data_IF_170972037674
#
_entry.id   IF_170972037674
#
_cell.length_a   1.000
_cell.length_b   1.000
_cell.length_c   1.000
_cell.angle_alpha   90.00
_cell.angle_beta   90.00
_cell.angle_gamma   90.00
#
_symmetry.space_group_name_H-M   'P 1'
#
loop_
_entity.id
_entity.type
_entity.pdbx_description
1 polymer ?
#
# COMPACT_ATOMS: atom_id res chain seq x y z
N UNK A 1 58.03 52.62 7.33
CA UNK A 1 57.85 51.27 6.23
C UNK A 1 56.12 50.62 6.82
N UNK A 2 55.54 51.18 5.56
CA UNK A 2 53.99 51.13 5.66
C UNK A 2 53.49 49.79 4.27
N UNK A 3 53.31 48.49 4.79
CA UNK A 3 52.71 47.44 4.06
C UNK A 3 51.10 47.78 3.67
N UNK A 4 50.75 47.66 2.41
CA UNK A 4 49.97 47.38 1.59
C UNK A 4 48.92 46.56 1.60
N UNK A 5 47.87 46.83 2.15
CA UNK A 5 47.23 45.21 2.28
C UNK A 5 46.18 45.37 1.33
N UNK A 6 46.24 44.23 0.46
CA UNK A 6 45.54 43.97 -1.20
C UNK A 6 44.34 43.07 -0.26
N UNK A 7 43.18 43.36 -0.40
CA UNK A 7 41.82 42.85 0.31
C UNK A 7 41.57 42.07 -1.40
N UNK A 8 41.53 41.31 -1.63
CA UNK A 8 40.55 40.83 -2.66
C UNK A 8 39.35 40.25 -2.45
N UNK A 9 38.71 40.97 -2.51
CA UNK A 9 36.87 40.74 -2.60
C UNK A 9 36.69 39.91 -3.81
N UNK A 10 36.17 38.59 -3.57
CA UNK A 10 35.76 37.74 -4.70
C UNK A 10 34.74 37.77 -5.17
N UNK A 11 34.38 38.37 -5.95
CA UNK A 11 32.80 38.74 -6.37
C UNK A 11 31.99 37.47 -6.55
N UNK A 12 31.33 36.91 -5.54
CA UNK A 12 30.41 35.75 -6.00
C UNK A 12 29.61 36.18 -6.98
N UNK A 13 29.45 35.28 -8.37
CA UNK A 13 28.75 34.93 -9.40
C UNK A 13 27.62 35.30 -9.15
N UNK A 14 26.93 35.95 -9.46
CA UNK A 14 25.10 35.44 -9.69
C UNK A 14 24.96 34.18 -10.45
N UNK A 15 24.86 33.12 -10.26
CA UNK A 15 24.54 32.02 -11.24
C UNK A 15 23.72 30.79 -10.50
N UNK A 16 22.28 30.78 -10.98
CA UNK A 16 21.44 29.70 -9.98
C UNK A 16 20.78 29.77 -9.17
N UNK A 17 20.20 30.80 -8.97
CA UNK A 17 18.99 30.79 -8.19
C UNK A 17 18.15 29.81 -8.10
N UNK A 18 17.78 28.50 -7.55
CA UNK A 18 16.72 27.35 -8.46
C UNK A 18 14.96 28.23 -8.62
N UNK A 19 14.68 28.06 -9.99
CA UNK A 19 13.39 28.60 -9.91
C UNK A 19 12.89 27.65 -8.46
N UNK A 20 12.43 28.53 -7.41
CA UNK A 20 11.44 27.91 -6.59
C UNK A 20 10.20 27.36 -7.08
N UNK A 21 10.07 27.59 -8.13
CA UNK A 21 8.75 26.98 -8.64
C UNK A 21 8.69 25.53 -9.32
N UNK A 22 10.07 25.32 -9.23
CA UNK A 22 10.32 23.71 -10.01
C UNK A 22 10.83 22.42 -8.68
N UNK A 23 10.47 22.98 -7.25
CA UNK A 23 10.23 22.14 -6.45
C UNK A 23 8.76 21.04 -6.02
N UNK A 24 8.70 20.37 -4.72
CA UNK A 24 7.58 19.38 -4.74
C UNK A 24 7.20 20.02 -3.51
N UNK A 25 6.14 20.56 -2.99
CA UNK A 25 5.86 21.29 -2.35
C UNK A 25 5.68 20.26 -0.71
N UNK A 26 5.78 18.93 -1.35
CA UNK A 26 5.29 17.78 -0.34
C UNK A 26 6.56 17.67 0.38
N UNK A 27 7.59 16.94 -0.33
CA UNK A 27 8.88 16.66 -0.17
C UNK A 27 10.12 17.63 -0.13
N UNK A 28 9.72 18.61 -1.03
CA UNK A 28 10.89 19.82 -1.26
C UNK A 28 11.79 19.19 -2.33
N UNK A 29 11.60 18.14 -2.81
CA UNK A 29 12.90 17.81 -4.02
C UNK A 29 12.21 17.98 -5.70
N UNK A 30 13.14 18.22 -6.26
CA UNK A 30 12.97 18.39 -7.62
C UNK A 30 12.41 17.55 -8.76
N UNK A 31 12.13 17.58 -9.60
CA UNK A 31 11.82 16.84 -10.72
C UNK A 31 12.70 15.55 -10.93
N UNK A 32 12.62 14.69 -10.95
CA UNK A 32 13.86 13.79 -11.94
C UNK A 32 12.87 12.19 -13.28
N UNK A 33 13.08 11.55 -13.96
CA UNK A 33 13.00 10.99 -14.76
C UNK A 33 11.38 10.06 -14.30
N UNK A 34 11.85 9.50 -12.97
CA UNK A 34 10.67 8.81 -12.36
C UNK A 34 9.67 9.22 -11.57
N UNK A 35 9.96 10.57 -11.60
CA UNK A 35 9.03 11.30 -10.41
C UNK A 35 9.20 12.40 -11.29
N UNK A 36 8.41 12.99 -12.03
CA UNK A 36 7.62 14.04 -12.88
C UNK A 36 6.99 14.90 -11.20
N UNK A 37 7.39 16.30 -11.42
CA UNK A 37 6.33 17.43 -10.98
C UNK A 37 4.99 17.45 -11.67
N UNK A 38 3.77 17.40 -11.24
CA UNK A 38 2.52 18.03 -11.82
C UNK A 38 2.37 19.44 -11.05
N UNK A 39 0.93 19.89 -11.73
CA UNK A 39 -0.12 20.63 -11.13
C UNK A 39 -1.03 20.17 -10.74
N UNK A 40 -1.53 19.68 -10.04
CA UNK A 40 -2.24 18.93 -9.41
C UNK A 40 -3.74 19.89 -9.65
N UNK A 41 -3.86 21.45 -9.48
CA UNK A 41 -4.60 22.19 -9.53
C UNK A 41 -4.27 23.96 -10.26
N UNK A 42 -5.30 24.41 -10.17
CA UNK A 42 -4.71 26.17 -10.76
C UNK A 42 -4.23 27.22 -9.79
N UNK A 43 -3.59 26.24 -8.55
CA UNK A 43 -3.05 27.02 -7.85
C UNK A 43 -0.78 27.07 -8.37
N UNK A 44 -0.94 28.37 -8.32
CA UNK A 44 0.73 28.80 -8.69
C UNK A 44 1.78 27.57 -8.40
N UNK A 45 1.54 27.67 -7.02
CA UNK A 45 2.87 27.16 -6.25
C UNK A 45 2.63 25.75 -5.64
N UNK A 46 1.63 24.85 -6.42
CA UNK A 46 0.99 23.79 -5.62
C UNK A 46 1.40 22.54 -6.42
N UNK A 47 3.22 22.70 -6.99
CA UNK A 47 3.59 21.50 -7.41
C UNK A 47 3.88 20.68 -6.91
N UNK A 48 3.98 19.31 -7.18
CA UNK A 48 4.23 18.06 -6.31
C UNK A 48 4.19 16.90 -7.05
N UNK A 49 4.98 15.74 -7.07
CA UNK A 49 5.25 14.54 -7.37
C UNK A 49 3.72 13.81 -7.24
N UNK A 50 3.66 12.85 -8.16
CA UNK A 50 2.08 12.28 -8.03
C UNK A 50 2.46 11.22 -6.47
N UNK A 51 2.91 10.23 -6.23
CA UNK A 51 3.68 10.06 -5.19
C UNK A 51 3.27 10.57 -3.55
N UNK A 52 3.64 11.74 -3.71
CA UNK A 52 3.65 12.51 -3.17
C UNK A 52 2.55 13.14 -2.49
N UNK A 53 1.59 13.43 -3.70
CA UNK A 53 0.21 14.19 -3.23
C UNK A 53 -0.65 13.22 -3.04
N UNK A 54 -0.21 11.84 -3.21
CA UNK A 54 -0.64 10.49 -3.24
C UNK A 54 -0.92 9.92 -1.69
N UNK A 55 0.30 10.34 -0.82
CA UNK A 55 0.54 9.88 0.08
C UNK A 55 -0.65 11.52 1.15
N UNK A 56 -0.42 12.89 0.62
CA UNK A 56 -0.79 13.57 1.44
C UNK A 56 -2.26 13.76 1.71
N UNK A 57 -2.66 13.01 0.21
CA UNK A 57 -4.35 13.17 0.10
C UNK A 57 -4.41 11.91 1.01
N UNK A 58 -4.03 10.93 1.55
CA UNK A 58 -4.83 9.82 1.81
C UNK A 58 -4.21 9.91 3.45
N UNK A 59 -3.69 11.17 3.83
CA UNK A 59 -3.21 11.15 5.00
C UNK A 59 -4.73 12.78 5.21
N UNK A 60 -5.36 13.08 4.72
CA UNK A 60 -6.26 14.23 4.69
C UNK A 60 -7.46 12.85 4.46
N UNK A 61 -7.62 12.02 4.37
CA UNK A 61 -8.59 11.06 4.17
C UNK A 61 -10.02 11.24 5.14
N UNK A 62 -10.97 11.67 4.82
CA UNK A 62 -12.15 12.07 4.84
C UNK A 62 -12.26 13.29 5.46
N UNK A 63 -11.12 14.30 5.24
CA UNK A 63 -11.83 15.92 4.97
C UNK A 63 -11.90 16.13 3.61
N UNK A 64 -12.25 17.22 3.32
CA UNK A 64 -12.46 18.16 2.31
C UNK A 64 -11.00 18.13 1.29
N UNK A 65 -10.10 18.23 1.97
CA UNK A 65 -8.48 18.46 1.11
C UNK A 65 -8.33 16.79 0.31
N UNK A 66 -8.67 15.43 0.93
CA UNK A 66 -8.50 14.35 0.33
C UNK A 66 -8.91 14.65 -1.21
N UNK A 67 -9.79 15.33 -1.30
CA UNK A 67 -10.50 15.36 -2.49
C UNK A 67 -10.38 16.89 -3.57
N UNK A 68 -10.47 17.48 -2.85
CA UNK A 68 -9.90 19.32 -3.08
C UNK A 68 -9.19 19.95 -2.74
N UNK A 69 -8.68 20.87 -3.86
CA UNK A 69 -7.35 21.73 -3.27
C UNK A 69 -8.11 22.96 -2.16
N UNK A 70 -7.51 22.84 -0.98
CA UNK A 70 -8.32 23.60 0.05
C UNK A 70 -8.25 25.30 -0.58
N UNK A 71 -7.14 25.41 -1.11
CA UNK A 71 -7.25 27.04 -1.81
C UNK A 71 -7.86 27.35 -2.62
N UNK A 72 -7.90 26.80 -4.13
CA UNK A 72 -8.58 27.03 -5.27
C UNK A 72 -9.62 26.16 -5.52
N UNK A 73 -10.01 25.17 -4.44
CA UNK A 73 -11.18 24.42 -4.68
C UNK A 73 -11.29 22.82 -5.58
N UNK A 74 -10.30 22.96 -6.54
CA UNK A 74 -10.53 22.63 -8.15
C UNK A 74 -10.52 20.86 -7.51
N UNK A 75 -10.35 19.84 -8.29
CA UNK A 75 -10.26 18.73 -7.70
C UNK A 75 -9.47 18.43 -7.67
N UNK A 76 -9.02 17.49 -7.20
CA UNK A 76 -7.59 16.91 -6.93
C UNK A 76 -7.20 15.41 -7.69
N UNK A 77 -6.61 15.02 -8.50
CA UNK A 77 -6.26 13.64 -9.25
C UNK A 77 -6.45 12.62 -8.22
N UNK A 78 -7.29 11.63 -8.58
CA UNK A 78 -7.41 10.34 -7.49
C UNK A 78 -6.33 9.89 -7.16
N UNK A 79 -5.74 9.79 -5.88
CA UNK A 79 -4.63 9.19 -5.69
C UNK A 79 -4.71 7.59 -5.85
N UNK A 80 -6.00 6.82 -5.60
CA UNK A 80 -6.30 5.50 -6.19
C UNK A 80 -5.83 5.21 -6.86
N UNK A 81 -5.66 5.80 -7.90
CA UNK A 81 -5.51 5.40 -9.42
C UNK A 81 -3.67 5.20 -9.50
N UNK A 82 -3.20 6.56 -8.96
CA UNK A 82 -1.80 5.84 -8.85
C UNK A 82 -1.34 4.21 -7.80
N UNK A 83 -2.03 3.62 -7.52
CA UNK A 83 -2.36 1.98 -7.11
C UNK A 83 -3.18 0.88 -7.88
N UNK A 84 -3.86 1.13 -8.82
CA UNK A 84 -4.42 0.52 -10.22
C UNK A 84 -4.17 -0.69 -10.59
N UNK A 85 -3.00 -0.98 -10.57
CA UNK A 85 -2.21 -2.19 -11.31
C UNK A 85 -2.29 -3.35 -10.31
N UNK A 86 -2.72 -3.24 -9.04
CA UNK A 86 -2.70 -4.48 -8.22
C UNK A 86 -4.17 -5.73 -8.53
N UNK A 87 -3.83 -6.91 -8.28
CA UNK A 87 -5.24 -7.79 -8.47
C UNK A 87 -6.17 -7.18 -7.49
N UNK A 88 -7.33 -7.01 -7.90
CA UNK A 88 -8.32 -6.74 -6.93
C UNK A 88 -8.38 -8.25 -6.09
N UNK A 89 -8.58 -7.67 -5.18
CA UNK A 89 -9.04 -9.00 -3.81
C UNK A 89 -9.52 -8.61 -3.02
N UNK A 90 -10.13 -9.16 -2.25
CA UNK A 90 -11.45 -8.89 -1.32
C UNK A 90 -10.62 -8.44 0.00
N UNK A 91 -10.54 -7.58 0.33
CA UNK A 91 -10.19 -6.62 1.51
C UNK A 91 -10.31 -7.06 2.97
N UNK A 92 -9.72 -7.94 4.14
CA UNK A 92 -9.95 -7.98 5.18
C UNK A 92 -9.01 -6.92 6.32
N UNK A 93 -9.83 -6.87 7.09
CA UNK A 93 -9.44 -5.93 8.27
C UNK A 93 -9.66 -6.71 9.02
N UNK A 94 -8.26 -6.63 10.07
CA UNK A 94 -8.35 -7.14 11.48
C UNK A 94 -8.42 -6.18 12.74
N UNK A 95 -10.10 -6.48 13.41
CA UNK A 95 -10.29 -5.36 13.98
C UNK A 95 -9.90 -6.13 15.48
N UNK A 96 -9.54 -4.69 16.38
CA UNK A 96 -8.92 -5.00 17.69
C UNK A 96 -10.01 -3.91 18.97
N UNK A 97 -10.54 -4.42 19.96
CA UNK A 97 -11.36 -4.30 20.71
C UNK A 97 -10.99 -5.04 22.64
N UNK A 98 -10.65 -4.01 23.05
CA UNK A 98 -10.63 -5.05 24.63
C UNK A 98 -9.63 -6.26 24.81
N UNK A 99 -8.46 -6.01 23.79
CA UNK A 99 -7.46 -7.24 23.46
C UNK A 99 -8.14 -8.54 22.60
N UNK A 100 -9.49 -8.60 22.32
CA UNK A 100 -10.10 -9.05 21.69
C UNK A 100 -10.03 -8.78 20.11
N UNK A 101 -9.49 -9.75 19.53
CA UNK A 101 -9.08 -9.55 17.78
C UNK A 101 -10.48 -10.85 16.75
N UNK A 102 -10.46 -9.70 16.03
CA UNK A 102 -11.61 -10.68 14.91
C UNK A 102 -11.23 -9.93 13.54
N UNK A 103 -11.55 -10.55 12.13
CA UNK A 103 -10.94 -10.86 10.87
C UNK A 103 -12.86 -9.89 10.23
N UNK A 104 -12.25 -9.43 9.47
CA UNK A 104 -13.78 -8.65 9.42
C UNK A 104 -13.63 -8.66 7.74
N UNK A 105 -14.59 -9.14 6.69
CA UNK A 105 -14.68 -8.63 5.12
C UNK A 105 -14.84 -7.35 4.88
N UNK A 106 -14.49 -6.66 3.93
CA UNK A 106 -14.61 -4.92 3.74
C UNK A 106 -15.00 -4.94 2.90
N UNK A 107 -16.11 -4.12 2.55
CA UNK A 107 -16.11 -3.53 1.03
C UNK A 107 -16.27 -1.78 1.32
N UNK A 108 -15.95 -1.09 -0.14
CA UNK A 108 -15.75 0.16 -0.30
C UNK A 108 -17.27 0.58 -0.45
N UNK A 109 -17.67 1.99 0.00
CA UNK A 109 -18.79 3.00 -0.47
C UNK A 109 -19.68 2.90 0.87
N UNK A 110 -20.80 3.48 0.51
CA UNK A 110 -21.68 3.55 1.75
C UNK A 110 -22.45 2.52 2.63
N UNK A 111 -22.67 1.61 1.75
CA UNK A 111 -23.21 0.06 2.19
C UNK A 111 -21.98 -0.75 2.54
N UNK A 112 -21.08 -0.55 1.98
CA UNK A 112 -19.72 -1.15 2.67
C UNK A 112 -19.77 -1.24 3.91
N UNK A 113 -19.70 0.80 4.39
CA UNK A 113 -19.54 1.33 5.59
C UNK A 113 -20.73 0.79 6.85
N UNK A 114 -21.99 0.86 6.15
CA UNK A 114 -22.88 0.13 6.83
C UNK A 114 -22.80 -1.38 7.62
N UNK A 115 -22.25 -2.12 6.72
CA UNK A 115 -22.22 -3.38 6.98
C UNK A 115 -21.17 -3.67 7.67
N UNK A 116 -19.91 -2.83 7.88
CA UNK A 116 -19.14 -2.82 8.73
C UNK A 116 -19.11 -2.04 10.04
N UNK A 117 -20.00 -1.12 10.20
CA UNK A 117 -21.01 -0.60 11.51
C UNK A 117 -21.83 -1.47 12.29
N UNK A 118 -22.50 -2.75 11.48
CA UNK A 118 -23.25 -3.30 11.98
C UNK A 118 -22.16 -4.74 12.31
N UNK A 119 -21.46 -4.96 11.58
CA UNK A 119 -20.50 -5.97 12.28
C UNK A 119 -19.79 -5.78 13.19
N UNK A 120 -19.29 -4.65 13.39
CA UNK A 120 -18.40 -4.02 14.68
C UNK A 120 -19.52 -3.98 16.06
N UNK A 121 -20.73 -3.46 15.84
CA UNK A 121 -21.79 -3.77 17.09
C UNK A 121 -22.06 -5.05 17.02
N UNK A 122 -22.18 -5.69 16.19
CA UNK A 122 -22.47 -7.05 16.44
C UNK A 122 -21.07 -8.27 17.34
N UNK A 123 -20.29 -7.82 16.56
CA UNK A 123 -19.04 -8.71 16.96
C UNK A 123 -18.46 -8.49 18.76
N UNK A 124 -18.73 -7.01 19.13
CA UNK A 124 -18.19 -6.54 20.17
C UNK A 124 -19.15 -6.16 21.45
N UNK A 125 -20.72 -6.73 20.85
CA UNK A 125 -21.68 -6.81 21.78
C UNK A 125 -22.49 -5.33 22.11
N UNK A 126 -21.82 -4.08 21.09
CA UNK A 126 -22.44 -2.33 21.36
C UNK A 126 -23.85 -2.50 20.79
N UNK A 127 -24.45 -1.53 21.88
CA UNK A 127 -25.89 -1.35 21.64
C UNK A 127 -26.17 0.10 20.79
N UNK A 128 -26.70 0.35 20.46
CA UNK A 128 -27.19 1.24 19.38
C UNK A 128 -26.62 2.74 19.47
N UNK A 129 -26.93 3.22 20.86
CA UNK A 129 -26.01 4.03 21.55
C UNK A 129 -25.06 4.63 21.81
N UNK A 130 -23.99 3.27 21.53
CA UNK A 130 -22.63 3.18 22.10
C UNK A 130 -21.72 4.36 20.72
N UNK A 131 -21.03 5.30 21.52
CA UNK A 131 -20.18 5.78 20.52
C UNK A 131 -18.89 4.99 20.13
N UNK A 132 -19.22 4.60 18.88
CA UNK A 132 -18.04 3.65 18.22
C UNK A 132 -16.45 5.04 17.67
N UNK A 133 -15.58 5.09 18.28
CA UNK A 133 -14.18 5.34 17.52
C UNK A 133 -13.54 4.81 16.89
N UNK A 134 -13.40 4.71 16.02
CA UNK A 134 -12.38 3.78 14.76
C UNK A 134 -11.01 4.84 14.60
N UNK A 135 -9.88 3.80 14.65
CA UNK A 135 -8.71 3.74 13.88
C UNK A 135 -7.75 2.65 13.44
N UNK A 136 -7.90 3.04 12.19
CA UNK A 136 -7.07 2.49 10.73
C UNK A 136 -5.68 2.78 11.03
N UNK A 137 -5.06 1.33 10.97
CA UNK A 137 -3.33 1.33 10.57
C UNK A 137 -3.46 0.93 9.43
N UNK A 138 -2.69 1.79 8.56
CA UNK A 138 -2.86 1.62 7.00
C UNK A 138 -1.33 1.57 6.87
N UNK A 139 -0.79 0.82 6.08
CA UNK A 139 0.50 0.69 4.80
C UNK A 139 0.28 1.76 3.91
N UNK A 140 1.20 2.50 4.09
CA UNK A 140 0.94 3.61 2.58
C UNK A 140 1.83 2.67 1.18
N UNK A 141 0.81 2.31 0.15
CA UNK A 141 1.71 2.06 -0.83
C UNK A 141 2.80 2.41 -1.44
N UNK A 142 3.66 1.81 -2.16
CA UNK A 142 4.98 1.95 -2.23
C UNK A 142 5.93 2.69 -1.66
N UNK A 143 5.56 2.84 -0.54
CA UNK A 143 6.64 3.19 0.31
C UNK A 143 7.04 2.49 1.67
N UNK A 144 5.59 1.55 2.20
CA UNK A 144 6.24 0.61 3.15
C UNK A 144 5.52 1.79 4.84
N UNK A 145 6.30 2.63 4.35
CA UNK A 145 5.68 3.91 5.86
C UNK A 145 4.40 3.36 6.36
N UNK A 146 3.60 3.14 8.10
CA UNK A 146 2.87 3.02 8.42
C UNK A 146 2.02 4.22 8.85
N UNK A 147 0.98 4.77 8.73
CA UNK A 147 -0.06 5.90 8.70
C UNK A 147 -1.22 5.78 9.49
N UNK A 148 -1.93 6.13 10.36
CA UNK A 148 -3.07 5.93 11.25
C UNK A 148 -4.13 7.35 10.71
N UNK A 149 -5.75 6.14 9.98
CA UNK A 149 -6.34 7.33 9.81
C UNK A 149 -7.45 7.24 11.20
N UNK A 150 -8.16 8.23 11.24
CA UNK A 150 -9.52 8.31 12.19
C UNK A 150 -10.76 8.63 11.86
N UNK A 151 -11.81 7.70 12.58
CA UNK A 151 -12.75 8.32 12.33
C UNK A 151 -13.59 7.61 11.09
N UNK A 152 -14.82 7.86 11.08
CA UNK A 152 -15.94 7.04 10.04
C UNK A 152 -15.67 7.57 8.71
N UNK A 153 -15.06 8.69 8.37
CA UNK A 153 -14.97 9.37 7.30
C UNK A 153 -13.60 8.45 6.95
N UNK A 154 -12.52 7.99 7.26
CA UNK A 154 -11.52 7.42 6.78
C UNK A 154 -11.44 5.66 5.94
N UNK A 155 -12.94 5.73 6.43
CA UNK A 155 -13.05 4.45 6.09
C UNK A 155 -12.94 3.56 4.49
N UNK A 156 -13.08 4.45 3.82
CA UNK A 156 -12.73 3.94 2.23
C UNK A 156 -11.55 4.27 1.63
N UNK A 157 -10.71 5.13 2.59
CA UNK A 157 -9.46 5.09 2.32
C UNK A 157 -8.45 3.83 2.97
N UNK A 158 -8.70 3.26 4.29
CA UNK A 158 -8.64 2.66 4.74
C UNK A 158 -8.97 1.11 4.23
N UNK A 159 -10.47 0.56 3.33
CA UNK A 159 -10.61 -0.17 2.60
C UNK A 159 -9.81 -0.58 1.38
N UNK A 160 -9.43 1.15 0.91
CA UNK A 160 -8.29 0.42 -0.71
C UNK A 160 -7.28 0.19 0.12
N UNK A 161 -6.20 0.75 1.31
CA UNK A 161 -4.54 0.19 1.64
C UNK A 161 -4.97 -1.18 2.11
N UNK A 162 -6.35 -1.77 2.32
CA UNK A 162 -6.52 -3.28 2.33
C UNK A 162 -6.29 -3.93 1.54
N UNK A 163 -7.08 -3.27 0.31
CA UNK A 163 -7.42 -3.96 -0.96
C UNK A 163 -5.52 -4.21 -1.70
N UNK A 164 -5.24 -2.76 -1.45
CA UNK A 164 -3.40 -2.90 -1.81
C UNK A 164 -2.99 -4.21 -1.58
N UNK A 165 -3.03 -4.09 0.04
CA UNK A 165 -2.48 -4.99 0.45
C UNK A 165 -2.30 -6.34 0.80
N UNK A 166 -3.15 -6.65 0.20
CA UNK A 166 -4.30 -8.21 -0.31
C UNK A 166 -3.61 -7.96 -1.49
N UNK A 167 -3.82 -7.66 -2.32
CA UNK A 167 -3.33 -7.72 -3.60
C UNK A 167 -1.74 -8.34 -4.07
N UNK A 168 -1.23 -7.13 -3.10
CA UNK A 168 0.17 -7.38 -2.76
C UNK A 168 0.49 -9.11 -2.36
N UNK A 169 0.02 -9.23 -1.23
CA UNK A 169 -0.06 -10.86 -0.84
C UNK A 169 -0.16 -11.86 -1.99
N UNK A 170 -1.23 -11.81 -2.24
CA UNK A 170 -1.50 -12.66 -3.50
C UNK A 170 -0.74 -12.58 -4.90
N UNK A 171 0.40 -11.67 -4.94
CA UNK A 171 1.29 -11.67 -5.98
C UNK A 171 2.52 -12.33 -5.60
N UNK A 172 2.80 -12.03 -4.31
CA UNK A 172 4.07 -12.72 -3.60
C UNK A 172 3.56 -14.47 -3.70
N UNK A 173 2.66 -14.74 -3.35
CA UNK A 173 2.00 -16.58 -3.13
C UNK A 173 2.45 -17.13 -4.40
N UNK A 174 1.41 -15.93 -5.48
CA UNK A 174 1.90 -16.40 -6.72
C UNK A 174 3.24 -17.17 -7.38
N UNK A 175 4.06 -15.87 -7.14
CA UNK A 175 5.37 -15.88 -7.50
C UNK A 175 6.31 -16.79 -6.39
N UNK A 176 5.59 -16.94 -5.50
CA UNK A 176 6.39 -18.53 -5.06
C UNK A 176 6.28 -19.63 -5.33
N UNK A 177 5.10 -19.98 -6.12
CA UNK A 177 4.21 -21.18 -6.43
C UNK A 177 5.77 -21.94 -7.50
N UNK A 178 6.57 -23.01 -6.72
CA UNK A 178 7.27 -24.03 -7.55
C UNK A 178 6.28 -24.62 -8.75
N UNK A 179 6.91 -24.13 -9.95
CA UNK A 179 6.17 -24.74 -11.51
C UNK A 179 6.58 -26.45 -10.92
N UNK A 180 5.06 -27.10 -11.22
CA UNK A 180 5.25 -28.51 -11.22
C UNK A 180 5.97 -29.00 -12.50
N UNK A 181 6.68 -28.93 -12.58
CA UNK A 181 7.43 -29.57 -14.03
C UNK A 181 9.36 -30.00 -14.46
N UNK A 182 9.23 -30.63 -13.49
CA UNK A 182 10.51 -31.32 -14.14
C UNK A 182 10.58 -32.91 -13.79
N UNK A 183 9.34 -33.64 -15.12
CA UNK A 183 9.35 -35.23 -15.18
C UNK A 183 11.10 -35.37 -15.99
N UNK A 184 11.71 -35.87 -15.13
CA UNK A 184 12.83 -36.56 -15.39
C UNK A 184 12.32 -37.76 -16.58
N UNK A 185 12.71 -37.34 -17.54
CA UNK A 185 12.80 -38.41 -18.91
C UNK A 185 13.32 -39.60 -18.74
N UNK A 186 12.74 -40.75 -18.09
CA UNK A 186 13.23 -41.78 -17.87
C UNK A 186 13.19 -42.62 -19.44
N UNK A 187 15.16 -43.31 -19.77
CA UNK A 187 15.24 -43.93 -21.06
C UNK A 187 15.24 -45.39 -21.16
N UNK A 188 14.16 -45.96 -21.61
CA UNK A 188 14.21 -47.41 -21.92
C UNK A 188 15.35 -47.61 -21.90
N UNK A 189 15.94 -48.42 -21.39
CA UNK A 189 17.11 -49.52 -21.91
C UNK A 189 16.50 -51.20 -21.47
N UNK A 190 15.84 -51.75 -22.29
CA UNK A 190 15.75 -53.19 -22.47
C UNK A 190 17.30 -53.89 -22.02
N UNK A 191 16.99 -54.97 -21.60
CA UNK A 191 17.72 -56.34 -21.00
C UNK A 191 17.60 -57.28 -19.65
N UNK A 192 16.91 -58.15 -20.44
CA UNK A 192 16.73 -59.60 -20.35
C UNK A 192 16.44 -60.23 -18.95
N UNK A 193 15.67 -60.84 -18.47
CA UNK A 193 16.03 -62.42 -18.53
C UNK A 193 16.64 -63.15 -16.76
N UNK A 194 15.48 -63.17 -16.13
CA UNK A 194 15.48 -65.00 -15.59
C UNK A 194 15.10 -65.00 -14.13
N UNK A 195 13.84 -65.67 -13.85
CA UNK A 195 13.66 -66.64 -12.55
C UNK A 195 14.05 -66.16 -11.44
N UNK A 196 13.22 -66.26 -9.95
CA UNK A 196 12.76 -68.02 -9.55
C UNK A 196 11.50 -67.45 -8.57
N UNK A 197 10.37 -67.96 -8.81
CA UNK A 197 9.61 -68.74 -8.00
C UNK A 197 9.84 -68.28 -5.91
N UNK A 198 9.04 -68.08 -5.17
CA UNK A 198 8.84 -68.74 -4.24
C UNK A 198 7.32 -68.15 -3.25
N UNK A 199 6.78 -69.43 -3.50
CA UNK A 199 5.40 -68.94 -2.35
C UNK A 199 5.67 -68.92 -0.71
N UNK A 200 5.12 -67.94 -0.14
CA UNK A 200 4.01 -68.47 1.36
C UNK A 200 3.66 -67.50 1.99
N UNK A 201 2.66 -67.32 2.19
CA UNK A 201 2.00 -67.28 3.50
C UNK A 201 1.61 -66.04 4.69
N UNK A 202 0.58 -65.47 4.88
CA UNK A 202 0.43 -64.76 6.02
C UNK A 202 0.25 -65.61 7.50
N UNK A 203 -0.48 -65.61 8.68
CA UNK A 203 -0.77 -64.17 9.37
C UNK A 203 -0.36 -63.40 10.52
N UNK A 204 -0.49 -62.71 11.20
CA UNK A 204 -1.05 -62.47 12.34
C UNK A 204 0.09 -62.86 13.28
N UNK A 205 0.20 -61.68 14.20
CA UNK A 205 0.02 -61.26 15.93
C UNK A 205 0.70 -59.68 16.45
N UNK A 206 0.46 -58.95 17.21
CA UNK A 206 -0.78 -59.38 18.37
C UNK A 206 0.16 -58.48 19.83
N UNK A 207 -0.86 -57.78 20.16
CA UNK A 207 -0.59 -57.30 21.28
C UNK A 207 0.21 -55.63 21.48
#
# INVERSE_FOLDING_TARGET
MCEAVVTLSREVSKQDEPNVEDICWICHEGHSDGMPLAKPCRCKCMQAHRPCLARWQLQQAGRTEERFCRFCKTELPDWREAHSQLPKASPIMTVVHNGVTHQVTVEPGPDGRERFQAEIRRIFNLGENDAIQLTFGCRVPGTGHEITLEGWEAFDAAVHCAAISAGQRMKMQNDQQPKPGAATTERKTSGGMLRRLFSRTNPQQGL
#
